data_IF_273666904393
#
_entry.id   IF_273666904393
#
_cell.length_a   1.000
_cell.length_b   1.000
_cell.length_c   1.000
_cell.angle_alpha   90.00
_cell.angle_beta   90.00
_cell.angle_gamma   90.00
#
_symmetry.space_group_name_H-M   'P 1'
#
loop_
_entity.id
_entity.type
_entity.pdbx_description
1 polymer ?
#
# COMPACT_ATOMS: atom_id res chain seq x y z
N UNK A 1 0.80 -51.59 -60.74
CA UNK A 1 0.95 -52.26 -59.62
C UNK A 1 0.60 -51.63 -58.24
N UNK A 2 0.07 -51.27 -57.88
CA UNK A 2 -1.33 -51.72 -57.62
C UNK A 2 -1.29 -52.19 -56.36
N UNK A 3 -1.24 -51.39 -55.14
CA UNK A 3 -1.39 -51.71 -53.76
C UNK A 3 -3.00 -51.88 -53.13
N UNK A 4 -3.26 -52.88 -52.92
CA UNK A 4 -4.71 -52.65 -52.63
C UNK A 4 -5.18 -51.42 -51.33
N UNK A 5 -6.10 -50.66 -51.06
CA UNK A 5 -6.98 -50.06 -49.95
C UNK A 5 -7.59 -51.48 -49.59
N UNK A 6 -7.30 -51.48 -48.82
CA UNK A 6 -8.41 -52.76 -47.75
C UNK A 6 -9.48 -51.32 -47.32
N UNK A 7 -11.07 -51.60 -48.00
CA UNK A 7 -12.19 -51.10 -47.19
C UNK A 7 -12.58 -51.92 -45.53
N UNK A 8 -12.26 -51.10 -44.74
CA UNK A 8 -13.04 -51.62 -43.37
C UNK A 8 -14.09 -50.92 -43.45
N UNK A 9 -15.15 -51.09 -43.41
CA UNK A 9 -16.64 -50.92 -43.18
C UNK A 9 -17.14 -50.63 -42.02
N UNK A 10 -16.61 -50.54 -41.15
CA UNK A 10 -17.30 -49.85 -39.83
C UNK A 10 -18.15 -49.14 -39.55
N UNK A 11 -19.38 -50.29 -39.40
CA UNK A 11 -20.90 -49.68 -39.24
C UNK A 11 -21.12 -48.68 -37.68
N UNK A 12 -21.54 -47.38 -37.88
CA UNK A 12 -21.47 -46.52 -36.52
C UNK A 12 -23.11 -47.32 -36.23
N UNK A 13 -23.34 -48.15 -35.60
CA UNK A 13 -24.48 -48.22 -35.04
C UNK A 13 -24.63 -46.88 -34.22
N UNK A 14 -25.81 -45.64 -34.42
CA UNK A 14 -26.18 -45.00 -33.32
C UNK A 14 -26.62 -45.69 -32.07
N UNK A 15 -26.18 -46.31 -31.41
CA UNK A 15 -26.45 -46.89 -30.26
C UNK A 15 -26.09 -46.06 -28.85
N UNK A 16 -27.04 -45.20 -28.07
CA UNK A 16 -26.95 -44.78 -26.54
C UNK A 16 -26.53 -43.04 -26.58
N UNK A 17 -27.09 -42.79 -26.68
CA UNK A 17 -27.29 -41.37 -26.19
C UNK A 17 -26.46 -41.72 -25.11
N UNK A 18 -25.33 -40.58 -24.26
CA UNK A 18 -24.49 -41.12 -23.58
C UNK A 18 -25.57 -40.73 -21.76
N UNK A 19 -25.49 -41.99 -21.40
CA UNK A 19 -26.28 -42.35 -19.91
C UNK A 19 -25.10 -41.48 -18.86
N UNK A 20 -24.83 -40.26 -19.35
CA UNK A 20 -24.24 -39.27 -18.13
C UNK A 20 -24.02 -37.48 -17.85
N UNK A 21 -25.13 -37.86 -18.97
CA UNK A 21 -25.77 -35.96 -18.72
C UNK A 21 -26.91 -36.22 -18.10
N UNK A 22 -27.38 -35.22 -16.88
CA UNK A 22 -29.09 -35.39 -16.47
C UNK A 22 -29.69 -33.94 -17.31
N UNK A 23 -30.80 -34.30 -17.46
CA UNK A 23 -31.68 -33.24 -18.15
C UNK A 23 -31.26 -31.73 -18.03
N UNK A 24 -31.18 -31.70 -16.45
CA UNK A 24 -30.61 -30.55 -15.90
C UNK A 24 -28.89 -30.09 -15.14
N UNK A 25 -28.80 -28.94 -15.14
CA UNK A 25 -27.41 -28.66 -14.89
C UNK A 25 -27.42 -28.99 -13.62
N UNK A 26 -26.19 -29.30 -12.89
CA UNK A 26 -26.13 -29.82 -11.37
C UNK A 26 -26.33 -29.05 -10.59
N UNK A 27 -26.48 -29.24 -9.68
CA UNK A 27 -27.10 -28.48 -8.08
C UNK A 27 -28.52 -27.96 -8.16
N UNK A 28 -29.18 -27.18 -7.21
CA UNK A 28 -30.29 -26.83 -7.32
C UNK A 28 -30.69 -25.08 -7.89
N UNK A 29 -31.58 -25.09 -8.28
CA UNK A 29 -32.37 -24.04 -9.10
C UNK A 29 -32.26 -22.59 -7.68
N UNK A 30 -31.55 -21.90 -7.78
CA UNK A 30 -31.68 -20.93 -6.18
C UNK A 30 -32.37 -19.51 -7.08
N UNK A 31 -33.41 -19.27 -6.26
CA UNK A 31 -34.31 -17.78 -6.16
C UNK A 31 -34.37 -17.19 -5.13
N UNK A 32 -34.69 -15.65 -5.73
CA UNK A 32 -35.03 -15.00 -4.38
C UNK A 32 -36.52 -14.67 -4.10
N UNK A 33 -36.54 -14.30 -3.04
CA UNK A 33 -38.49 -14.09 -2.82
C UNK A 33 -38.90 -12.77 -3.65
N UNK A 34 -40.20 -12.83 -4.69
CA UNK A 34 -40.90 -11.78 -5.26
C UNK A 34 -39.90 -12.49 -6.46
N UNK A 35 -38.68 -12.45 -6.66
CA UNK A 35 -37.88 -12.95 -8.26
C UNK A 35 -38.18 -14.02 -9.22
N UNK A 36 -37.47 -13.90 -10.27
CA UNK A 36 -38.09 -15.28 -11.16
C UNK A 36 -36.92 -16.04 -11.98
N UNK A 37 -36.67 -17.06 -12.14
CA UNK A 37 -35.87 -18.70 -12.19
C UNK A 37 -36.71 -19.16 -13.38
N UNK A 38 -35.14 -19.58 -13.77
CA UNK A 38 -35.41 -19.94 -15.16
C UNK A 38 -34.64 -21.89 -14.83
N UNK A 39 -35.74 -23.10 -15.17
CA UNK A 39 -35.26 -24.33 -15.07
C UNK A 39 -35.10 -24.51 -16.24
N UNK A 40 -33.62 -24.40 -16.52
CA UNK A 40 -32.97 -24.77 -17.67
C UNK A 40 -32.59 -26.81 -18.29
N UNK A 41 -33.25 -27.16 -19.38
CA UNK A 41 -33.52 -28.20 -19.77
C UNK A 41 -32.40 -28.50 -20.57
N UNK A 42 -31.12 -29.27 -20.64
CA UNK A 42 -29.97 -29.62 -21.29
C UNK A 42 -30.28 -30.30 -23.22
N UNK A 43 -31.68 -29.70 -23.43
CA UNK A 43 -32.29 -30.58 -24.50
C UNK A 43 -31.73 -29.38 -26.31
N UNK A 44 -31.47 -29.97 -26.86
CA UNK A 44 -31.05 -29.14 -27.96
C UNK A 44 -32.79 -29.32 -28.81
N UNK A 45 -32.88 -28.04 -29.30
CA UNK A 45 -34.58 -27.33 -29.95
C UNK A 45 -34.34 -29.14 -31.39
N UNK A 46 -35.83 -29.68 -31.09
CA UNK A 46 -35.90 -30.79 -31.52
C UNK A 46 -36.40 -30.58 -33.27
N UNK A 47 -35.73 -31.38 -34.13
CA UNK A 47 -36.20 -31.30 -36.01
C UNK A 47 -37.91 -31.47 -35.99
N UNK A 48 -38.54 -31.97 -34.89
CA UNK A 48 -40.25 -31.78 -34.59
C UNK A 48 -40.21 -31.49 -33.36
N UNK A 49 -41.47 -30.73 -33.37
CA UNK A 49 -42.18 -30.49 -31.72
C UNK A 49 -42.30 -31.21 -31.04
N UNK A 50 -42.28 -31.63 -29.58
CA UNK A 50 -42.51 -32.55 -28.41
C UNK A 50 -43.85 -32.56 -28.45
N UNK A 51 -44.53 -33.50 -28.82
CA UNK A 51 -46.03 -34.36 -28.41
C UNK A 51 -46.36 -33.34 -26.84
N UNK A 52 -46.23 -33.53 -25.89
CA UNK A 52 -46.32 -33.33 -24.86
C UNK A 52 -45.51 -32.56 -23.92
N UNK A 53 -45.58 -31.77 -23.01
CA UNK A 53 -44.53 -31.32 -22.15
C UNK A 53 -45.48 -31.08 -20.67
N UNK A 54 -44.95 -31.32 -19.69
CA UNK A 54 -45.22 -31.25 -18.80
C UNK A 54 -44.48 -30.99 -17.16
N UNK A 55 -44.42 -30.08 -16.84
CA UNK A 55 -44.31 -29.88 -15.37
C UNK A 55 -44.98 -29.73 -14.72
N UNK A 56 -45.00 -30.55 -13.05
CA UNK A 56 -45.22 -30.62 -11.43
C UNK A 56 -44.28 -30.15 -10.35
N UNK A 57 -44.66 -30.45 -9.42
CA UNK A 57 -44.05 -30.15 -8.21
C UNK A 57 -44.91 -30.75 -7.26
N UNK A 58 -44.50 -31.14 -6.04
CA UNK A 58 -45.24 -32.52 -5.15
C UNK A 58 -46.66 -33.42 -5.47
N UNK A 59 -46.12 -33.48 -7.03
CA UNK A 59 -46.95 -34.32 -7.17
C UNK A 59 -48.78 -33.65 -8.07
N UNK A 60 -48.49 -31.89 -7.83
CA UNK A 60 -49.59 -31.16 -8.37
C UNK A 60 -48.71 -30.41 -9.91
N UNK A 61 -49.48 -30.73 -11.46
CA UNK A 61 -49.41 -29.67 -12.08
C UNK A 61 -49.28 -28.72 -12.03
N UNK A 62 -48.39 -27.92 -12.69
CA UNK A 62 -47.75 -26.73 -12.85
C UNK A 62 -48.33 -26.10 -14.73
N UNK A 63 -48.00 -27.53 -15.48
CA UNK A 63 -48.25 -27.18 -16.77
C UNK A 63 -48.64 -27.80 -17.51
N UNK A 64 -49.13 -28.75 -18.13
CA UNK A 64 -49.51 -29.80 -19.64
C UNK A 64 -49.71 -28.96 -20.56
N UNK A 65 -48.61 -28.45 -21.50
CA UNK A 65 -48.51 -28.49 -23.07
C UNK A 65 -48.72 -29.30 -23.77
N UNK A 66 -49.67 -29.32 -24.79
CA UNK A 66 -50.25 -30.47 -25.65
C UNK A 66 -50.66 -29.67 -27.26
N UNK A 67 -52.14 -29.75 -27.53
CA UNK A 67 -52.61 -29.43 -28.02
C UNK A 67 -52.88 -27.63 -27.43
N UNK A 68 -53.60 -27.70 -26.45
CA UNK A 68 -53.85 -26.87 -25.62
C UNK A 68 -52.81 -26.73 -24.16
N UNK A 69 -52.98 -25.65 -23.73
CA UNK A 69 -52.35 -25.50 -22.64
C UNK A 69 -53.08 -25.75 -21.41
N UNK A 70 -52.55 -26.80 -20.28
CA UNK A 70 -53.59 -26.27 -19.11
C UNK A 70 -52.78 -26.17 -17.73
N UNK A 71 -53.25 -24.88 -17.40
CA UNK A 71 -52.16 -24.44 -15.97
C UNK A 71 -53.12 -24.59 -14.83
N UNK A 72 -52.23 -24.88 -14.08
CA UNK A 72 -52.44 -25.75 -12.85
C UNK A 72 -52.79 -23.95 -11.98
N UNK A 73 -53.85 -24.33 -10.61
CA UNK A 73 -54.01 -23.51 -10.33
C UNK A 73 -52.56 -22.59 -9.55
N UNK A 74 -52.57 -21.22 -9.52
CA UNK A 74 -51.72 -20.53 -8.77
C UNK A 74 -50.69 -19.95 -9.80
N UNK A 75 -50.18 -20.84 -10.97
CA UNK A 75 -49.28 -20.38 -11.44
C UNK A 75 -49.87 -19.48 -12.84
N UNK A 76 -51.22 -19.60 -13.06
CA UNK A 76 -51.18 -18.49 -14.70
C UNK A 76 -50.50 -17.34 -15.54
N UNK A 77 -50.30 -16.33 -14.32
CA UNK A 77 -49.18 -15.60 -14.74
C UNK A 77 -48.00 -15.50 -14.49
N UNK A 78 -47.52 -16.47 -13.59
CA UNK A 78 -46.62 -16.72 -13.33
C UNK A 78 -45.38 -17.45 -13.67
N UNK A 79 -46.08 -18.60 -14.97
CA UNK A 79 -45.26 -19.09 -15.55
C UNK A 79 -45.06 -18.76 -17.07
N UNK A 80 -44.00 -19.20 -17.91
CA UNK A 80 -43.64 -19.15 -19.26
C UNK A 80 -42.98 -20.38 -19.90
N UNK A 81 -43.37 -20.95 -20.72
CA UNK A 81 -43.00 -22.44 -21.09
C UNK A 81 -42.20 -22.48 -22.32
N UNK A 82 -41.09 -22.73 -22.64
CA UNK A 82 -40.35 -22.77 -23.88
C UNK A 82 -40.49 -23.82 -24.45
N UNK A 83 -41.59 -24.50 -25.41
CA UNK A 83 -41.94 -25.39 -25.94
C UNK A 83 -40.93 -25.51 -27.24
N UNK A 84 -39.78 -25.55 -27.34
CA UNK A 84 -38.67 -25.74 -28.24
C UNK A 84 -37.59 -26.62 -27.30
N UNK A 85 -37.30 -26.14 -25.97
CA UNK A 85 -36.20 -26.71 -25.00
C UNK A 85 -37.17 -27.77 -24.02
N UNK A 86 -38.15 -27.35 -23.53
CA UNK A 86 -38.88 -27.93 -22.51
C UNK A 86 -38.74 -26.96 -20.96
N UNK A 87 -38.12 -26.13 -21.72
CA UNK A 87 -37.23 -25.14 -20.19
C UNK A 87 -38.54 -24.52 -19.73
N UNK A 88 -38.55 -24.15 -18.31
CA UNK A 88 -39.68 -23.39 -17.49
C UNK A 88 -39.33 -22.20 -17.08
N UNK A 89 -39.63 -21.44 -17.16
CA UNK A 89 -40.32 -19.55 -16.55
C UNK A 89 -40.95 -19.60 -15.08
N UNK A 90 -40.21 -19.34 -14.36
CA UNK A 90 -41.25 -18.64 -13.01
C UNK A 90 -40.96 -17.80 -12.22
N UNK A 91 -42.12 -16.71 -12.53
CA UNK A 91 -42.07 -15.59 -11.50
C UNK A 91 -43.01 -14.86 -10.46
N UNK A 92 -42.29 -14.17 -9.69
CA UNK A 92 -42.68 -13.81 -8.66
C UNK A 92 -42.85 -15.14 -7.19
N UNK A 93 -41.56 -15.54 -7.36
CA UNK A 93 -41.62 -16.43 -6.03
C UNK A 93 -41.82 -16.13 -4.90
N UNK A 94 -42.08 -17.15 -4.25
CA UNK A 94 -42.59 -16.98 -2.95
C UNK A 94 -41.84 -18.14 -1.74
N UNK A 95 -41.56 -17.93 -0.42
CA UNK A 95 -40.63 -18.91 0.16
C UNK A 95 -41.57 -20.37 0.20
N UNK A 96 -42.81 -20.87 -0.16
CA UNK A 96 -43.52 -21.92 -0.52
C UNK A 96 -43.31 -22.52 -1.73
N UNK A 97 -42.60 -21.80 -3.11
CA UNK A 97 -42.34 -22.57 -4.37
C UNK A 97 -41.09 -23.58 -4.38
N UNK A 98 -40.56 -23.38 -2.93
CA UNK A 98 -39.64 -24.42 -2.97
C UNK A 98 -40.47 -25.82 -2.92
N UNK A 99 -39.09 -26.53 -3.59
CA UNK A 99 -39.33 -28.04 -3.64
C UNK A 99 -38.99 -28.95 -5.01
N UNK A 100 -39.07 -29.98 -5.10
CA UNK A 100 -38.84 -30.84 -6.49
C UNK A 100 -39.72 -30.91 -7.02
N UNK A 101 -39.14 -30.34 -8.33
CA UNK A 101 -39.79 -29.86 -9.72
C UNK A 101 -39.32 -30.78 -10.19
N UNK A 102 -40.28 -31.39 -11.25
CA UNK A 102 -40.59 -32.97 -12.39
C UNK A 102 -41.07 -32.20 -13.72
N UNK A 103 -39.81 -32.21 -14.41
CA UNK A 103 -40.37 -32.36 -15.95
C UNK A 103 -40.67 -33.57 -16.61
N UNK A 104 -41.72 -34.06 -17.37
CA UNK A 104 -42.01 -35.00 -18.57
C UNK A 104 -41.75 -34.21 -20.00
N UNK A 105 -40.72 -34.86 -20.75
CA UNK A 105 -41.40 -34.57 -22.33
C UNK A 105 -41.62 -35.49 -23.44
N UNK A 106 -43.23 -35.60 -23.60
CA UNK A 106 -42.96 -36.76 -25.15
C UNK A 106 -42.73 -35.87 -26.08
N UNK A 107 -41.52 -37.05 -27.09
CA UNK A 107 -41.13 -36.46 -27.91
C UNK A 107 -42.25 -36.80 -29.47
N UNK A 108 -42.13 -36.55 -30.82
CA UNK A 108 -42.69 -37.07 -31.68
C UNK A 108 -43.00 -38.32 -31.95
N UNK A 109 -41.65 -39.07 -31.37
CA UNK A 109 -41.86 -40.45 -31.42
C UNK A 109 -41.97 -41.06 -30.34
N UNK A 110 -42.96 -41.02 -29.34
CA UNK A 110 -43.41 -41.07 -28.03
C UNK A 110 -42.71 -41.79 -27.41
N UNK A 111 -41.19 -41.36 -27.36
CA UNK A 111 -39.88 -41.64 -26.45
C UNK A 111 -40.44 -40.50 -25.07
N UNK A 112 -40.27 -40.98 -23.93
CA UNK A 112 -40.48 -39.94 -22.88
C UNK A 112 -39.13 -39.74 -21.89
N UNK A 113 -38.86 -38.48 -22.13
CA UNK A 113 -37.56 -37.95 -21.06
C UNK A 113 -38.06 -37.38 -20.18
N UNK A 114 -37.69 -38.10 -18.62
CA UNK A 114 -37.70 -37.30 -17.58
C UNK A 114 -36.89 -36.75 -17.20
N UNK A 115 -36.74 -35.80 -16.49
CA UNK A 115 -35.96 -35.29 -15.21
C UNK A 115 -36.41 -34.61 -14.52
N UNK A 116 -35.82 -34.66 -12.82
CA UNK A 116 -36.36 -33.36 -11.69
C UNK A 116 -35.01 -32.96 -11.40
N UNK A 117 -35.01 -31.57 -10.95
CA UNK A 117 -34.57 -30.43 -10.02
C UNK A 117 -35.11 -30.24 -8.99
N UNK A 118 -34.74 -29.51 -7.74
CA UNK A 118 -34.82 -28.71 -6.90
C UNK A 118 -34.67 -26.84 -6.73
N UNK A 119 -35.93 -26.79 -6.31
CA UNK A 119 -36.07 -24.73 -6.67
C UNK A 119 -35.63 -24.65 -5.11
N UNK A 120 -34.97 -24.00 -4.03
CA UNK A 120 -34.64 -23.02 -3.17
C UNK A 120 -34.83 -21.69 -3.58
N UNK A 121 -35.89 -21.05 -2.78
CA UNK A 121 -35.98 -19.85 -2.69
C UNK A 121 -35.78 -19.22 -1.66
N UNK A 122 -35.03 -18.61 -1.37
CA UNK A 122 -34.24 -17.76 -0.64
C UNK A 122 -34.88 -16.24 -0.27
N UNK A 123 -35.19 -15.88 1.11
CA UNK A 123 -35.23 -14.39 1.78
C UNK A 123 -34.16 -13.56 1.06
N UNK A 124 -34.72 -12.41 0.83
CA UNK A 124 -33.55 -11.20 -0.05
C UNK A 124 -32.55 -11.05 1.60
N UNK A 125 -31.63 -10.68 1.61
CA UNK A 125 -30.65 -10.00 2.34
C UNK A 125 -30.76 -8.85 2.32
N UNK A 126 -31.29 -8.17 3.87
CA UNK A 126 -31.55 -6.36 3.79
C UNK A 126 -30.85 -5.95 5.38
N UNK A 127 -30.97 -4.68 5.22
CA UNK A 127 -30.45 -3.70 6.54
C UNK A 127 -29.08 -4.25 7.24
N UNK A 128 -28.33 -4.64 5.73
CA UNK A 128 -27.10 -4.96 7.16
C UNK A 128 -26.22 -4.51 7.14
N UNK A 129 -25.84 -4.43 8.27
CA UNK A 129 -25.05 -3.37 9.77
C UNK A 129 -24.00 -4.17 10.31
N UNK A 130 -22.90 -2.86 10.70
CA UNK A 130 -21.79 -3.03 11.67
C UNK A 130 -22.18 -2.56 12.73
N UNK A 131 -21.87 -3.06 13.85
CA UNK A 131 -21.79 -2.80 15.26
C UNK A 131 -20.36 -2.68 15.64
N UNK A 132 -19.87 -1.95 16.66
CA UNK A 132 -18.91 -2.30 16.78
C UNK A 132 -18.13 -1.45 17.94
N UNK A 133 -17.22 -1.31 18.89
CA UNK A 133 -16.77 -0.60 20.41
C UNK A 133 -17.36 0.81 20.12
N UNK A 134 -18.12 1.10 21.19
CA UNK A 134 -18.45 2.89 21.76
C UNK A 134 -17.37 3.35 22.45
N UNK A 135 -16.28 2.84 22.69
CA UNK A 135 -15.08 3.43 23.69
C UNK A 135 -14.29 3.87 22.74
N UNK A 136 -13.28 4.57 22.70
CA UNK A 136 -12.32 4.53 22.17
C UNK A 136 -10.98 3.61 22.31
N UNK A 137 -10.65 2.93 20.94
CA UNK A 137 -9.29 2.03 21.22
C UNK A 137 -7.84 2.76 20.96
N UNK A 138 -7.37 2.23 21.99
CA UNK A 138 -5.65 2.67 22.21
C UNK A 138 -4.67 1.54 21.58
N UNK A 139 -3.80 1.77 20.84
CA UNK A 139 -3.03 0.97 20.28
C UNK A 139 -2.21 0.07 21.29
N UNK A 140 -1.96 -1.32 20.97
CA UNK A 140 -1.71 -2.16 21.75
C UNK A 140 -2.28 -2.46 23.24
N UNK A 141 -3.14 -1.51 23.70
CA UNK A 141 -3.76 -1.77 25.14
C UNK A 141 -4.91 -2.37 24.40
N UNK A 142 -6.13 -1.96 23.74
CA UNK A 142 -7.64 -2.35 23.69
C UNK A 142 -7.81 -3.48 22.50
N UNK A 143 -8.71 -4.35 22.99
CA UNK A 143 -8.92 -5.02 21.75
C UNK A 143 -10.67 -4.30 21.18
N UNK A 144 -10.73 -5.07 19.79
CA UNK A 144 -12.23 -4.54 19.22
C UNK A 144 -12.69 -5.64 18.35
N UNK A 145 -13.91 -5.43 19.08
CA UNK A 145 -15.18 -6.76 18.56
C UNK A 145 -16.24 -5.63 17.65
N UNK A 146 -16.09 -6.52 16.47
CA UNK A 146 -17.10 -5.70 15.35
C UNK A 146 -18.47 -7.00 15.17
N UNK A 147 -19.06 -6.52 14.99
CA UNK A 147 -20.46 -7.79 14.42
C UNK A 147 -21.72 -7.35 13.35
N UNK A 148 -21.16 -8.39 12.38
CA UNK A 148 -22.40 -8.05 10.98
C UNK A 148 -23.39 -8.77 10.96
N UNK A 149 -24.67 -8.23 10.94
CA UNK A 149 -25.90 -8.37 11.14
C UNK A 149 -26.81 -8.04 9.85
N UNK A 150 -27.48 -8.84 9.49
CA UNK A 150 -28.23 -8.41 8.73
C UNK A 150 -29.64 -9.25 8.22
N UNK A 151 -30.80 -9.21 8.19
CA UNK A 151 -32.54 -9.56 8.08
C UNK A 151 -31.72 -10.77 6.77
N UNK A 152 -32.83 -11.68 6.62
CA UNK A 152 -32.77 -12.80 5.38
C UNK A 152 -31.98 -13.89 5.71
N UNK A 153 -31.86 -14.98 4.39
CA UNK A 153 -31.29 -16.01 4.96
C UNK A 153 -29.70 -15.70 4.44
N UNK A 154 -28.65 -15.97 5.94
CA UNK A 154 -27.36 -15.95 5.23
C UNK A 154 -26.37 -17.13 5.53
N UNK A 155 -26.03 -17.48 4.15
CA UNK A 155 -25.12 -18.41 3.96
C UNK A 155 -23.85 -18.52 4.06
N UNK A 156 -23.18 -17.50 3.78
CA UNK A 156 -21.92 -16.74 4.33
C UNK A 156 -21.57 -15.06 4.50
N UNK A 157 -20.57 -15.09 5.00
CA UNK A 157 -19.79 -13.73 4.98
C UNK A 157 -18.31 -13.69 5.08
N UNK A 158 -18.07 -12.36 4.36
CA UNK A 158 -16.46 -12.26 4.39
C UNK A 158 -16.47 -10.96 4.80
N UNK A 159 -15.53 -10.84 5.70
CA UNK A 159 -14.82 -9.58 5.51
C UNK A 159 -13.98 -9.09 5.06
N UNK A 160 -13.47 -7.62 5.01
CA UNK A 160 -12.58 -6.94 3.95
C UNK A 160 -12.18 -5.66 4.15
N UNK A 161 -10.99 -5.63 4.21
CA UNK A 161 -10.14 -4.08 5.00
C UNK A 161 -9.62 -3.65 3.51
N UNK A 162 -9.81 -2.56 3.17
CA UNK A 162 -9.49 -1.72 2.04
C UNK A 162 -9.42 -2.26 0.59
N UNK A 163 -10.92 -3.42 0.32
CA UNK A 163 -11.30 -4.14 -0.88
C UNK A 163 -10.57 -5.34 -0.70
N UNK A 164 -9.45 -5.52 0.16
CA UNK A 164 -8.95 -7.18 0.63
C UNK A 164 -9.95 -7.96 1.59
N UNK A 165 -10.19 -9.57 1.30
CA UNK A 165 -10.49 -10.44 2.42
C UNK A 165 -9.45 -9.98 3.31
N UNK A 166 -9.98 -10.52 4.36
CA UNK A 166 -9.32 -10.66 5.67
C UNK A 166 -9.61 -11.96 5.92
N UNK A 167 -8.13 -12.71 6.45
CA UNK A 167 -7.98 -14.02 6.71
C UNK A 167 -7.23 -14.16 8.22
N UNK A 168 -7.61 -14.90 9.41
CA UNK A 168 -7.49 -15.53 10.33
C UNK A 168 -5.82 -15.06 10.79
N UNK A 169 -5.72 -14.65 11.48
CA UNK A 169 -4.10 -14.77 11.68
C UNK A 169 -3.29 -13.65 12.66
N UNK A 170 -2.18 -13.61 12.92
CA UNK A 170 -1.75 -12.27 13.89
C UNK A 170 -2.59 -12.12 15.20
N UNK A 171 -3.23 -10.97 14.80
CA UNK A 171 -4.05 -10.56 15.80
C UNK A 171 -5.76 -10.62 15.33
N UNK A 172 -5.76 -10.68 14.02
CA UNK A 172 -7.63 -11.07 13.62
C UNK A 172 -7.73 -12.53 14.22
N UNK A 173 -9.04 -12.80 14.73
CA UNK A 173 -9.75 -13.92 14.45
C UNK A 173 -11.09 -13.62 14.67
N UNK A 174 -12.18 -14.77 14.27
CA UNK A 174 -13.43 -14.59 13.57
C UNK A 174 -14.14 -15.87 14.54
N UNK A 175 -15.37 -15.14 14.63
CA UNK A 175 -16.41 -16.01 15.75
C UNK A 175 -17.76 -15.99 14.80
N UNK A 176 -18.61 -17.15 15.56
CA UNK A 176 -20.34 -17.18 14.65
C UNK A 176 -20.12 -17.45 13.71
N UNK A 177 -19.64 -18.22 12.87
CA UNK A 177 -19.61 -17.87 11.44
C UNK A 177 -19.32 -17.11 10.77
N UNK A 178 -18.15 -16.70 10.93
CA UNK A 178 -17.34 -15.08 10.95
C UNK A 178 -18.53 -13.70 10.42
N UNK A 179 -19.69 -13.82 11.85
CA UNK A 179 -20.62 -12.98 11.69
C UNK A 179 -19.82 -12.43 12.74
N UNK A 180 -18.67 -12.61 13.45
CA UNK A 180 -17.87 -11.06 15.00
C UNK A 180 -16.61 -11.38 14.15
N UNK A 181 -15.91 -10.30 13.88
CA UNK A 181 -14.43 -10.04 13.64
C UNK A 181 -14.08 -9.16 14.90
N UNK A 182 -13.47 -9.77 15.29
CA UNK A 182 -12.09 -9.79 16.88
C UNK A 182 -10.83 -9.58 17.05
N UNK A 183 -10.27 -8.10 16.96
CA UNK A 183 -9.11 -7.46 16.52
C UNK A 183 -8.05 -7.22 18.19
N UNK A 184 -7.62 -8.28 18.34
CA UNK A 184 -6.35 -8.24 19.78
C UNK A 184 -5.14 -8.51 20.30
N UNK A 185 -4.47 -7.83 20.31
CA UNK A 185 -4.77 -6.13 20.98
C UNK A 185 -4.86 -5.37 19.26
N UNK A 186 -5.33 -4.28 19.74
CA UNK A 186 -5.76 -3.83 18.32
C UNK A 186 -4.45 -2.88 18.15
N UNK A 187 -3.86 -2.61 16.55
CA UNK A 187 -2.62 -1.96 16.30
C UNK A 187 -3.05 -0.41 15.49
N UNK A 188 -1.99 -0.19 14.94
CA UNK A 188 -2.01 1.63 14.64
C UNK A 188 -2.64 0.99 12.66
N UNK A 189 -2.27 -0.32 12.28
CA UNK A 189 -2.31 -0.85 10.76
C UNK A 189 -3.62 -0.80 10.98
N UNK A 190 -4.13 -1.47 12.05
CA UNK A 190 -6.07 -1.79 12.02
C UNK A 190 -6.51 -1.12 12.06
N UNK A 191 -6.20 0.83 11.92
CA UNK A 191 -7.22 1.53 11.69
C UNK A 191 -7.77 1.40 10.21
N UNK A 192 -8.65 1.76 9.72
CA UNK A 192 -9.47 1.73 8.71
C UNK A 192 -10.68 1.64 8.26
N UNK A 193 -10.95 1.09 6.91
CA UNK A 193 -12.39 0.56 6.62
C UNK A 193 -12.63 -0.98 6.74
N UNK A 194 -13.52 -1.08 7.27
CA UNK A 194 -14.30 -2.87 7.26
C UNK A 194 -15.69 -2.91 6.72
N UNK A 195 -15.77 -3.74 5.84
CA UNK A 195 -16.57 -4.27 4.68
C UNK A 195 -16.92 -5.48 4.99
N UNK A 196 -18.27 -5.27 5.32
CA UNK A 196 -18.89 -6.96 5.79
C UNK A 196 -19.93 -7.29 5.11
N UNK A 197 -19.13 -8.56 3.93
CA UNK A 197 -20.46 -8.81 2.41
C UNK A 197 -21.16 -9.92 3.11
N UNK A 198 -22.36 -10.04 2.80
CA UNK A 198 -23.37 -11.13 3.14
C UNK A 198 -24.08 -11.48 1.81
N UNK A 199 -24.01 -12.86 1.93
CA UNK A 199 -24.54 -13.44 0.80
C UNK A 199 -25.47 -14.58 0.89
N UNK A 200 -26.10 -15.04 0.05
CA UNK A 200 -26.75 -16.15 0.16
C UNK A 200 -26.94 -16.28 -1.84
N UNK A 201 -27.44 -17.94 -2.00
CA UNK A 201 -27.02 -17.87 -3.43
C UNK A 201 -28.12 -17.71 -4.61
N UNK A 202 -28.39 -15.97 -3.69
CA UNK A 202 -29.73 -15.46 -4.72
C UNK A 202 -29.84 -14.04 -4.89
N UNK A 203 -29.04 -13.18 -3.55
CA UNK A 203 -28.88 -12.23 -3.09
C UNK A 203 -27.83 -11.88 -2.26
N UNK A 204 -27.06 -10.45 -2.24
CA UNK A 204 -26.00 -10.32 -1.46
C UNK A 204 -26.50 -8.60 -0.81
N UNK A 205 -25.73 -8.61 0.25
CA UNK A 205 -25.53 -7.09 0.95
C UNK A 205 -24.09 -7.22 1.74
N UNK A 206 -24.24 -5.75 1.73
CA UNK A 206 -23.06 -5.15 2.50
C UNK A 206 -23.11 -3.81 3.50
N UNK A 207 -21.94 -3.82 4.44
CA UNK A 207 -22.08 -2.73 5.26
C UNK A 207 -20.86 -2.43 5.37
N UNK A 208 -20.10 -1.08 5.76
CA UNK A 208 -18.87 -0.69 6.20
C UNK A 208 -19.12 -0.39 8.08
N UNK A 209 -17.74 -0.06 8.49
CA UNK A 209 -17.43 0.21 9.52
C UNK A 209 -16.54 1.01 9.77
N UNK A 210 -16.05 2.32 9.95
CA UNK A 210 -14.83 2.84 9.89
C UNK A 210 -14.44 2.49 11.48
N UNK A 211 -12.69 1.82 11.39
CA UNK A 211 -12.20 1.69 12.76
C UNK A 211 -11.05 2.82 12.68
N UNK A 212 -10.81 3.56 13.82
CA UNK A 212 -9.80 4.34 14.48
C UNK A 212 -9.06 3.42 15.67
N UNK A 213 -7.86 3.63 15.62
CA UNK A 213 -7.17 3.26 16.64
C UNK A 213 -6.11 4.50 17.14
N UNK A 214 -6.14 4.92 18.30
CA UNK A 214 -5.69 6.05 18.82
C UNK A 214 -4.44 5.60 19.62
N UNK A 215 -3.37 6.87 19.17
CA UNK A 215 -1.98 6.58 19.71
C UNK A 215 -1.13 7.67 19.93
N UNK A 216 -0.19 7.83 20.46
CA UNK A 216 1.08 8.95 20.63
C UNK A 216 0.69 9.84 21.92
N UNK A 217 1.21 10.95 21.62
CA UNK A 217 2.42 11.28 20.91
C UNK A 217 3.78 10.45 21.08
N UNK A 218 4.04 10.22 19.89
CA UNK A 218 5.63 9.31 20.13
C UNK A 218 6.56 9.46 18.75
N UNK A 219 7.87 8.96 18.84
CA UNK A 219 8.78 9.29 17.59
C UNK A 219 8.92 10.72 17.31
N UNK A 220 9.10 11.70 18.60
CA UNK A 220 9.02 12.80 17.82
C UNK A 220 10.58 12.89 17.99
N UNK A 221 10.73 14.47 16.75
CA UNK A 221 11.52 14.94 16.70
C UNK A 221 11.98 16.26 15.59
N UNK A 222 12.65 17.01 15.74
CA UNK A 222 13.26 18.59 15.58
C UNK A 222 13.48 18.34 14.15
N UNK A 223 12.98 18.71 13.10
CA UNK A 223 13.51 18.61 11.81
C UNK A 223 14.03 20.53 11.77
N UNK A 224 15.09 20.61 11.49
CA UNK A 224 15.77 22.01 11.02
C UNK A 224 17.12 21.78 11.16
N UNK A 225 17.64 23.27 10.66
CA UNK A 225 19.19 23.70 10.36
C UNK A 225 19.86 23.66 12.01
N UNK A 226 20.93 22.94 12.35
CA UNK A 226 21.46 22.94 13.64
C UNK A 226 22.58 24.87 13.75
N UNK A 227 22.31 25.22 12.36
CA UNK A 227 23.50 26.40 12.23
C UNK A 227 22.50 27.27 11.19
N UNK A 228 22.74 28.34 11.55
CA UNK A 228 21.65 29.41 10.56
C UNK A 228 22.23 30.53 10.12
N UNK A 229 22.61 30.79 9.04
CA UNK A 229 23.03 32.64 8.87
C UNK A 229 22.50 34.13 8.91
N UNK A 230 23.18 34.65 10.06
CA UNK A 230 22.47 35.91 9.97
C UNK A 230 21.92 36.76 9.19
N UNK A 231 20.44 37.34 8.57
CA UNK A 231 19.84 37.73 7.70
C UNK A 231 19.25 36.94 6.99
N UNK A 232 19.00 36.02 7.30
CA UNK A 232 18.44 35.30 6.49
C UNK A 232 16.87 34.16 6.96
N UNK A 233 16.45 33.27 6.54
CA UNK A 233 15.23 32.71 7.45
C UNK A 233 15.55 31.60 7.38
N UNK A 234 14.62 30.95 8.81
CA UNK A 234 14.89 29.72 9.21
C UNK A 234 13.73 29.04 9.74
N UNK A 235 13.37 27.43 9.75
CA UNK A 235 11.98 26.76 10.02
C UNK A 235 12.70 25.71 11.32
N UNK A 236 12.23 25.69 11.95
CA UNK A 236 12.24 24.60 13.13
C UNK A 236 10.87 23.60 13.23
N UNK A 237 10.91 22.09 12.27
CA UNK A 237 9.33 22.02 12.39
C UNK A 237 9.54 20.35 13.40
N UNK A 238 8.61 20.56 14.14
CA UNK A 238 8.54 19.52 15.05
C UNK A 238 7.53 18.15 14.10
N UNK A 239 8.16 17.07 14.20
CA UNK A 239 7.36 16.43 13.66
C UNK A 239 6.95 15.13 15.03
N UNK A 240 5.83 14.49 14.76
CA UNK A 240 5.55 13.39 15.91
C UNK A 240 4.27 12.92 15.31
N UNK A 241 4.33 11.66 15.61
CA UNK A 241 3.39 10.07 15.35
C UNK A 241 2.15 10.20 16.22
N UNK A 242 0.97 11.02 16.16
CA UNK A 242 -0.31 10.87 16.99
C UNK A 242 -1.64 11.14 16.38
N UNK A 243 -2.62 10.13 16.88
CA UNK A 243 -3.52 10.13 16.46
C UNK A 243 -4.72 9.80 17.51
N UNK A 244 -5.62 10.88 17.78
CA UNK A 244 -5.90 12.14 16.84
C UNK A 244 -4.64 13.59 16.98
N UNK A 245 -4.17 14.11 16.08
CA UNK A 245 -3.32 14.84 15.99
C UNK A 245 -3.07 15.39 17.41
N UNK A 246 -1.49 15.68 17.13
CA UNK A 246 -1.49 16.46 19.33
C UNK A 246 -1.15 18.09 18.66
N UNK A 247 -1.07 18.45 19.85
CA UNK A 247 -1.20 19.83 20.31
C UNK A 247 0.62 20.47 20.12
N UNK A 248 0.42 21.56 19.69
CA UNK A 248 2.26 21.99 19.97
C UNK A 248 2.55 23.18 21.17
N UNK A 249 3.94 23.08 21.70
CA UNK A 249 4.13 24.17 22.29
C UNK A 249 5.90 24.43 22.32
N UNK A 250 6.33 25.51 22.28
CA UNK A 250 7.61 26.20 21.93
C UNK A 250 8.51 26.55 23.15
N UNK A 251 9.38 26.06 23.66
CA UNK A 251 10.39 26.54 24.69
C UNK A 251 11.83 27.31 23.75
N UNK A 252 12.35 27.85 24.55
CA UNK A 252 13.38 28.95 24.48
C UNK A 252 14.00 29.32 24.87
N UNK A 253 15.33 28.20 25.27
CA UNK A 253 16.07 28.44 26.44
C UNK A 253 15.43 28.52 27.79
N UNK A 254 14.46 27.29 28.02
CA UNK A 254 13.34 27.47 28.55
C UNK A 254 12.25 28.28 29.05
N UNK A 255 12.26 28.96 28.39
CA UNK A 255 10.88 30.29 28.28
C UNK A 255 9.54 30.15 27.23
N UNK A 256 8.74 30.15 27.17
CA UNK A 256 7.60 30.28 27.09
C UNK A 256 7.34 30.48 25.61
N UNK A 257 7.23 30.49 24.00
CA UNK A 257 7.54 31.82 22.79
C UNK A 257 6.03 31.84 22.70
N UNK A 258 5.26 31.26 22.87
CA UNK A 258 3.96 31.02 22.36
C UNK A 258 3.80 30.91 21.51
N UNK A 259 4.46 29.98 20.54
CA UNK A 259 3.72 29.54 19.20
C UNK A 259 3.31 27.97 19.75
N UNK A 260 2.23 27.42 19.19
CA UNK A 260 1.25 26.80 19.23
C UNK A 260 1.44 25.64 17.85
N UNK A 261 2.16 25.77 17.32
CA UNK A 261 1.96 25.24 15.62
C UNK A 261 3.25 23.70 15.65
N UNK A 262 3.37 23.43 14.85
CA UNK A 262 4.40 22.29 14.67
C UNK A 262 5.65 22.41 13.89
N UNK A 263 5.22 24.54 13.67
CA UNK A 263 6.25 25.14 12.49
C UNK A 263 6.78 26.44 13.53
N UNK A 264 8.05 26.36 13.91
CA UNK A 264 8.84 27.57 14.35
C UNK A 264 9.41 28.66 13.61
N UNK A 265 9.70 29.38 13.18
CA UNK A 265 9.71 30.23 11.92
C UNK A 265 10.58 31.59 12.55
N UNK A 266 11.64 31.54 12.37
CA UNK A 266 12.70 32.58 12.46
C UNK A 266 12.60 33.88 11.45
N UNK A 267 11.97 34.48 11.13
CA UNK A 267 11.73 35.22 9.64
C UNK A 267 13.04 36.02 9.18
N UNK A 268 13.91 36.76 10.36
CA UNK A 268 14.97 37.53 9.88
C UNK A 268 16.11 37.07 11.26
N UNK A 269 17.19 35.97 11.15
CA UNK A 269 17.96 35.47 12.40
C UNK A 269 18.48 36.57 12.35
N UNK A 270 19.02 36.60 13.60
CA UNK A 270 20.19 37.37 14.34
C UNK A 270 21.24 36.83 15.36
N UNK A 271 22.31 36.78 16.02
CA UNK A 271 22.88 36.36 17.10
C UNK A 271 22.05 35.85 17.98
N UNK A 272 20.62 36.42 18.41
CA UNK A 272 19.96 36.19 20.06
C UNK A 272 19.19 35.21 19.51
N UNK A 273 18.99 34.29 18.52
CA UNK A 273 18.41 33.47 18.18
C UNK A 273 19.59 32.29 18.42
N UNK A 274 20.37 32.24 18.97
CA UNK A 274 21.21 31.32 19.07
C UNK A 274 21.00 30.33 20.22
N UNK A 275 20.50 29.32 20.54
CA UNK A 275 20.06 28.61 21.65
C UNK A 275 19.53 27.27 21.90
N UNK A 276 18.40 27.30 22.59
CA UNK A 276 17.90 25.43 23.07
C UNK A 276 16.69 25.93 22.73
N UNK A 277 15.99 24.96 21.78
CA UNK A 277 14.82 25.33 21.10
C UNK A 277 14.34 24.11 21.50
N UNK A 278 12.65 23.96 22.57
CA UNK A 278 12.21 22.82 22.82
C UNK A 278 10.80 22.56 22.48
N UNK A 279 10.41 21.81 21.41
CA UNK A 279 9.07 21.89 21.29
C UNK A 279 8.47 20.44 21.99
N UNK A 280 7.46 20.91 22.20
CA UNK A 280 6.31 19.75 23.38
C UNK A 280 5.23 19.28 22.16
N UNK A 281 4.79 18.32 22.61
CA UNK A 281 3.60 17.75 21.63
C UNK A 281 2.29 16.95 22.99
N UNK A 282 1.25 17.15 22.69
CA UNK A 282 0.19 16.61 23.49
C UNK A 282 -1.20 16.24 23.11
N UNK A 283 -1.19 14.81 23.19
CA UNK A 283 -2.34 14.24 22.69
C UNK A 283 -3.13 13.97 23.78
N UNK A 284 -4.47 14.57 23.56
CA UNK A 284 -5.73 15.38 24.91
C UNK A 284 -6.53 13.81 25.23
N UNK A 285 -6.23 13.09 24.02
CA UNK A 285 -7.38 11.50 23.97
C UNK A 285 -6.76 10.67 24.71
N UNK A 286 -5.55 10.67 24.59
CA UNK A 286 -4.38 9.76 25.61
C UNK A 286 -3.58 9.72 26.37
N UNK A 287 -3.63 11.57 26.76
CA UNK A 287 -3.14 12.20 27.65
C UNK A 287 -1.44 12.58 27.83
N UNK A 288 -1.10 11.80 26.80
CA UNK A 288 0.62 11.56 26.94
C UNK A 288 0.99 12.98 26.32
N UNK A 289 2.30 13.40 26.87
CA UNK A 289 2.91 14.61 26.58
C UNK A 289 4.58 13.72 26.44
N UNK A 290 5.37 14.59 25.21
CA UNK A 290 6.57 14.35 25.17
C UNK A 290 7.24 15.52 24.46
N UNK A 291 8.43 15.72 24.97
CA UNK A 291 8.95 16.95 24.54
C UNK A 291 10.72 16.73 23.97
N UNK A 292 10.95 17.07 23.02
CA UNK A 292 12.85 16.79 22.15
C UNK A 292 13.14 18.66 22.38
N UNK A 293 14.56 18.50 22.02
CA UNK A 293 15.27 19.73 21.98
C UNK A 293 16.15 19.75 21.11
N UNK A 294 16.42 20.73 20.44
CA UNK A 294 17.29 21.07 19.02
C UNK A 294 17.86 22.42 18.95
N UNK A 295 19.27 22.36 19.16
CA UNK A 295 20.27 23.38 19.55
C UNK A 295 20.65 24.16 18.32
N UNK A 296 20.34 26.06 17.85
CA UNK A 296 20.45 26.36 16.91
C UNK A 296 21.80 27.42 17.45
N UNK A 297 22.77 27.24 16.51
CA UNK A 297 24.11 28.06 16.17
C UNK A 297 23.72 28.92 15.52
N UNK A 298 23.94 30.41 14.98
CA UNK A 298 23.99 31.62 14.23
C UNK A 298 25.40 31.81 13.91
N UNK A 299 25.75 31.79 12.93
CA UNK A 299 26.70 32.26 11.85
C UNK A 299 26.87 33.35 11.00
N UNK A 300 27.99 34.36 10.49
CA UNK A 300 27.57 34.79 9.27
C UNK A 300 27.48 34.12 8.11
N UNK A 301 27.20 35.55 7.28
CA UNK A 301 26.73 34.87 6.20
C UNK A 301 28.05 33.99 5.21
N UNK A 302 28.42 32.93 4.44
CA UNK A 302 29.68 32.71 4.29
C UNK A 302 30.27 33.67 2.98
N UNK A 303 31.30 34.32 3.11
CA UNK A 303 31.62 34.93 1.84
C UNK A 303 31.37 34.62 0.38
N UNK A 304 30.80 35.42 -0.76
CA UNK A 304 30.27 35.09 -1.91
C UNK A 304 31.97 34.09 -2.21
N UNK A 305 31.99 33.15 -3.14
CA UNK A 305 33.33 32.34 -3.67
C UNK A 305 33.65 33.42 -4.22
N UNK A 306 35.35 33.88 -3.96
CA UNK A 306 35.72 34.42 -5.25
C UNK A 306 35.66 34.26 -6.84
N UNK A 307 35.46 35.77 -7.13
CA UNK A 307 35.08 35.39 -8.77
C UNK A 307 36.69 35.08 -9.26
N UNK A 308 36.45 34.18 -10.70
CA UNK A 308 38.07 33.49 -11.18
C UNK A 308 38.42 35.10 -11.71
N UNK A 309 38.30 35.98 -11.87
CA UNK A 309 39.09 37.06 -11.65
C UNK A 309 39.99 37.88 -10.57
N UNK A 310 38.93 37.56 -9.42
CA UNK A 310 39.83 38.15 -7.87
C UNK A 310 40.39 36.76 -7.90
N UNK A 311 40.76 35.46 -8.35
CA UNK A 311 41.41 34.75 -7.63
C UNK A 311 42.47 34.63 -8.48
N UNK A 312 42.41 34.73 -9.90
CA UNK A 312 43.60 35.71 -10.44
C UNK A 312 44.42 36.74 -10.16
N UNK A 313 43.39 37.61 -9.46
CA UNK A 313 44.26 38.98 -9.30
C UNK A 313 44.91 38.52 -7.90
N UNK A 314 44.78 37.72 -7.03
CA UNK A 314 45.23 37.18 -5.98
C UNK A 314 46.71 36.48 -6.13
N UNK A 315 46.11 35.84 -7.53
CA UNK A 315 47.82 34.87 -7.70
C UNK A 315 49.00 35.77 -8.41
N UNK A 316 48.17 36.79 -9.37
CA UNK A 316 48.56 37.73 -10.15
C UNK A 316 49.84 38.44 -8.69
N UNK A 317 49.21 38.82 -7.95
CA UNK A 317 49.67 39.81 -6.83
C UNK A 317 50.80 39.20 -5.62
N UNK A 318 50.23 38.03 -5.69
CA UNK A 318 51.63 36.79 -4.78
C UNK A 318 52.69 36.60 -6.06
N UNK A 319 52.63 36.40 -7.05
CA UNK A 319 53.46 35.78 -7.82
C UNK A 319 54.18 37.18 -7.77
N UNK A 320 53.90 38.65 -8.22
CA UNK A 320 54.71 39.44 -8.06
C UNK A 320 55.74 40.02 -7.16
N UNK A 321 55.29 39.76 -6.04
CA UNK A 321 55.39 40.27 -4.32
C UNK A 321 56.49 38.96 -4.69
N UNK A 322 56.57 37.33 -5.00
CA UNK A 322 57.79 36.62 -4.52
C UNK A 322 58.48 37.12 -5.76
N UNK A 323 58.20 37.60 -6.95
CA UNK A 323 59.47 37.98 -8.29
C UNK A 323 60.39 39.39 -7.53
N UNK A 324 59.60 40.12 -6.78
CA UNK A 324 60.52 41.57 -6.31
C UNK A 324 60.72 41.03 -5.30
N UNK A 325 61.27 40.17 -4.48
CA UNK A 325 61.75 39.36 -3.42
C UNK A 325 62.72 38.80 -4.24
N UNK A 326 62.92 37.70 -5.24
CA UNK A 326 63.68 37.38 -5.79
C UNK A 326 64.72 38.29 -6.51
N UNK A 327 63.95 39.30 -7.26
CA UNK A 327 64.96 39.95 -7.25
C UNK A 327 65.85 41.11 -6.85
N UNK A 328 65.10 41.32 -5.42
CA UNK A 328 65.46 41.64 -4.39
C UNK A 328 66.95 41.37 -4.14
N UNK A 329 66.75 39.86 -3.40
CA UNK A 329 67.31 38.97 -3.52
C UNK A 329 68.98 39.06 -4.31
N UNK A 330 67.97 38.38 -5.71
CA UNK A 330 69.37 38.43 -6.98
C UNK A 330 70.32 39.99 -7.04
N UNK A 331 69.70 41.05 -6.68
CA UNK A 331 70.77 42.40 -6.76
C UNK A 331 71.56 42.32 -5.71
N UNK A 332 70.93 42.07 -4.50
CA UNK A 332 71.36 42.04 -3.39
C UNK A 332 72.93 41.14 -3.44
N UNK A 333 72.66 39.88 -3.90
CA UNK A 333 73.53 38.87 -3.96
C UNK A 333 74.68 39.61 -5.08
N UNK A 334 74.13 40.00 -6.33
CA UNK A 334 74.80 40.29 -7.12
C UNK A 334 75.70 41.72 -7.07
N UNK A 335 75.34 42.66 -6.20
CA UNK A 335 76.15 43.83 -5.72
C UNK A 335 77.08 43.08 -4.97
N UNK A 336 76.69 42.53 -3.86
CA UNK A 336 77.81 41.86 -2.96
C UNK A 336 78.86 41.12 -3.71
N UNK A 337 78.50 40.26 -5.12
CA UNK A 337 79.43 39.85 -5.77
C UNK A 337 79.98 40.83 -6.74
N UNK A 338 79.62 42.37 -7.12
CA UNK A 338 80.56 43.02 -8.12
C UNK A 338 81.05 43.58 -7.15
N UNK A 339 81.47 43.95 -5.81
CA UNK A 339 82.64 44.48 -4.58
C UNK A 339 83.21 43.29 -4.04
N UNK A 340 82.95 42.44 -4.55
CA UNK A 340 84.28 41.48 -4.28
C UNK A 340 84.89 40.24 -5.12
N UNK A 341 84.80 40.99 -5.97
CA UNK A 341 86.37 40.98 -7.23
C UNK A 341 87.77 41.50 -7.14
N UNK A 342 88.53 41.31 -6.30
CA UNK A 342 90.02 41.70 -6.36
C UNK A 342 90.70 40.88 -4.42
N UNK A 343 91.58 40.29 -4.99
CA UNK A 343 92.30 40.07 -4.06
C UNK A 343 92.23 39.19 -2.94
N UNK A 344 92.95 37.82 -3.59
CA UNK A 344 93.90 36.85 -2.67
C UNK A 344 93.96 36.93 -1.23
N UNK A 345 94.12 35.67 -0.63
CA UNK A 345 95.12 35.28 0.12
C UNK A 345 95.07 35.20 1.85
N UNK A 346 95.02 33.71 2.52
CA UNK A 346 95.36 33.06 3.51
C UNK A 346 95.42 34.20 5.00
N UNK A 347 95.32 32.47 5.31
CA UNK A 347 95.58 32.45 6.91
C UNK A 347 94.97 32.30 8.27
N UNK A 348 94.25 30.86 9.34
CA UNK A 348 95.11 31.04 10.54
C UNK A 348 94.40 32.18 11.58
N UNK A 349 94.00 31.74 12.84
CA UNK A 349 93.45 30.92 13.78
C UNK A 349 93.26 31.24 14.87
N UNK A 350 92.33 30.32 15.39
CA UNK A 350 92.28 30.56 17.11
C UNK A 350 90.97 30.77 17.97
N UNK A 351 89.78 29.77 17.76
CA UNK A 351 89.07 29.24 19.31
C UNK A 351 89.04 30.54 20.62
N UNK A 352 88.17 30.04 21.52
CA UNK A 352 87.06 29.03 21.89
C UNK A 352 86.42 29.76 22.54
N UNK A 353 85.21 27.97 22.76
CA UNK A 353 84.35 28.30 24.12
C UNK A 353 82.94 28.00 24.30
N UNK A 354 81.81 27.03 23.61
CA UNK A 354 81.46 26.74 25.11
C UNK A 354 80.01 27.18 25.73
N UNK A 355 78.63 26.96 25.53
CA UNK A 355 78.01 25.95 25.98
C UNK A 355 76.19 26.05 26.33
N UNK A 356 75.32 25.14 26.02
CA UNK A 356 75.25 23.96 26.62
C UNK A 356 73.63 23.80 26.15
N UNK A 357 73.60 22.41 26.12
CA UNK A 357 72.00 21.74 26.54
C UNK A 357 71.68 20.23 25.76
N UNK A 358 70.96 19.73 26.63
CA UNK A 358 71.44 17.98 25.69
C UNK A 358 70.23 17.63 26.08
N UNK A 359 69.84 16.18 25.45
CA UNK A 359 70.64 14.86 25.22
C UNK A 359 69.96 13.84 24.48
N UNK A 360 70.56 13.14 23.63
CA UNK A 360 70.53 11.12 24.04
C UNK A 360 69.59 10.16 24.24
N UNK A 361 69.23 9.52 23.29
CA UNK A 361 69.68 8.49 22.65
C UNK A 361 69.81 7.62 23.27
N UNK A 362 69.54 6.29 23.20
CA UNK A 362 69.98 4.81 23.03
C UNK A 362 68.74 3.32 22.58
N UNK A 363 69.41 2.35 21.47
CA UNK A 363 68.52 1.89 21.49
C UNK A 363 69.18 0.22 22.07
N UNK A 364 68.79 -0.39 21.65
CA UNK A 364 69.08 -1.22 20.15
C UNK A 364 68.10 -2.86 20.21
N UNK A 365 68.07 -3.42 18.69
CA UNK A 365 68.24 -5.09 18.41
C UNK A 365 66.91 -5.41 18.28
N UNK A 366 66.43 -6.47 17.40
CA UNK A 366 67.50 -6.80 15.83
C UNK A 366 66.41 -7.54 15.25
N UNK A 367 66.36 -7.60 13.57
CA UNK A 367 66.21 -8.15 12.85
C UNK A 367 65.18 -9.62 12.68
N UNK A 368 64.54 -9.25 12.00
CA UNK A 368 64.40 -10.55 10.48
C UNK A 368 62.67 -10.31 9.43
N UNK A 369 63.57 -10.53 7.88
CA UNK A 369 62.10 -10.37 7.21
C UNK A 369 61.54 -11.61 6.85
N UNK A 370 60.90 -11.88 5.79
CA UNK A 370 60.39 -11.32 4.90
C UNK A 370 58.96 -12.05 4.43
N UNK A 371 58.81 -11.31 3.64
CA UNK A 371 57.01 -12.11 2.60
C UNK A 371 55.77 -11.43 2.36
N UNK A 372 54.43 -11.34 2.30
CA UNK A 372 54.12 -11.53 0.75
C UNK A 372 52.59 -11.13 0.54
N UNK A 373 52.63 -10.43 -0.54
CA UNK A 373 51.24 -10.46 -1.39
C UNK A 373 50.11 -9.57 -0.66
N UNK A 374 49.49 -8.89 -1.99
CA UNK A 374 48.36 -7.82 -1.87
C UNK A 374 47.05 -8.72 -1.87
N UNK A 375 46.09 -8.13 -1.77
CA UNK A 375 44.62 -8.31 -2.02
C UNK A 375 44.20 -6.85 -1.86
N UNK A 376 43.60 -6.43 -3.08
CA UNK A 376 43.02 -5.51 -3.52
C UNK A 376 41.62 -5.74 -3.22
N UNK A 377 40.37 -5.73 -2.32
CA UNK A 377 38.96 -5.92 -2.73
C UNK A 377 38.45 -4.18 -2.76
N UNK A 378 37.85 -4.73 -4.50
CA UNK A 378 37.11 -3.57 -4.67
C UNK A 378 35.67 -3.95 -4.20
N UNK A 379 35.13 -3.12 -3.72
CA UNK A 379 33.82 -3.06 -3.24
C UNK A 379 33.12 -2.25 -4.56
N UNK A 380 32.22 -2.85 -5.26
CA UNK A 380 30.99 -2.43 -5.87
C UNK A 380 29.98 -1.58 -5.39
N UNK A 381 30.45 -0.50 -5.86
CA UNK A 381 28.92 0.45 -5.55
C UNK A 381 27.94 0.17 -6.66
N UNK A 382 27.00 -0.22 -6.52
CA UNK A 382 25.62 0.02 -7.95
C UNK A 382 25.03 1.35 -8.23
N UNK A 383 24.89 1.50 -9.52
CA UNK A 383 24.64 2.90 -9.66
C UNK A 383 22.95 3.58 -8.76
N UNK A 384 22.72 4.60 -8.76
CA UNK A 384 21.61 5.25 -8.11
C UNK A 384 20.76 5.14 -8.94
N UNK A 385 19.31 5.05 -8.03
CA UNK A 385 17.88 5.36 -8.62
C UNK A 385 17.52 5.93 -9.55
N UNK A 386 16.55 6.36 -10.62
CA UNK A 386 16.03 7.40 -10.91
C UNK A 386 15.08 8.16 -10.18
N UNK A 387 14.98 9.05 -10.09
CA UNK A 387 14.16 9.96 -9.34
C UNK A 387 12.81 9.39 -9.88
N UNK A 388 11.43 10.30 -8.80
CA UNK A 388 9.86 9.60 -9.40
C UNK A 388 9.78 10.34 -9.65
N UNK A 389 8.69 10.18 -10.68
CA UNK A 389 8.36 10.87 -12.05
C UNK A 389 7.14 11.90 -11.45
N UNK A 390 7.06 13.44 -11.80
CA UNK A 390 5.90 14.35 -11.68
C UNK A 390 4.83 13.87 -12.47
N UNK A 391 3.62 14.18 -11.48
CA UNK A 391 2.24 13.89 -11.64
C UNK A 391 1.90 15.28 -12.42
N UNK A 392 1.64 15.10 -13.24
CA UNK A 392 0.83 16.50 -14.07
C UNK A 392 -0.69 16.55 -13.92
N UNK A 393 -0.69 18.02 -12.77
CA UNK A 393 -2.00 18.30 -12.49
C UNK A 393 -2.80 18.95 -13.71
N UNK A 394 -3.71 18.20 -14.43
CA UNK A 394 -4.78 18.89 -14.98
C UNK A 394 -5.37 19.93 -14.66
N UNK A 395 -5.26 20.74 -14.79
CA UNK A 395 -6.11 21.56 -15.21
C UNK A 395 -7.59 21.28 -15.73
N UNK A 396 -8.49 21.19 -14.89
CA UNK A 396 -10.17 21.86 -15.12
C UNK A 396 -10.50 22.64 -14.78
N UNK A 397 -10.68 23.94 -15.60
CA UNK A 397 -10.91 25.21 -15.44
C UNK A 397 -12.71 25.38 -15.21
N UNK A 398 -13.58 26.32 -14.56
CA UNK A 398 -14.84 26.44 -14.02
C UNK A 398 -15.13 26.44 -15.69
N UNK A 399 -16.91 26.11 -15.46
CA UNK A 399 -17.55 26.86 -16.05
C UNK A 399 -19.17 27.44 -15.18
N UNK A 400 -19.19 28.64 -15.13
CA UNK A 400 -20.23 29.40 -14.94
C UNK A 400 -21.40 29.26 -15.10
N UNK A 401 -22.07 29.26 -13.99
CA UNK A 401 -23.75 30.33 -14.01
C UNK A 401 -24.62 30.49 -15.47
N UNK A 402 -25.75 29.35 -15.17
CA UNK A 402 -26.64 29.88 -15.32
C UNK A 402 -28.01 29.13 -14.96
#
# INVERSE_FOLDING_TARGET
>A
METTVAISLTLFILTGLCAGQGLFPQGPVNGAEGGTVMFITNLSPPAQPFRTISWSVGGANIIISSSDDSIGPGYGDRITLNKTTGSLELRNLTLADSGEYRVAITTATAETINGSTELVVYENISDANITGPSNHLFANVSSANITCEAAGNITAIQWMKEGQPLSAGGNIFFSEENRKLSISPVKRHDSGEYVCKLTNPASSATASYRMIVNYGPESMTILGQHIAEVDTHTLMYCSVQSVPPATFTWLFNGQQTGVHEAGYIIKKVSYNNSGDYRCGARNDLTGNVISVGHSLSVKDKAPPPLSPEGAAGIAVAVMLVVVAVALGLYFSITNHRNNSTNTTEAGSSHAPGTSQGPGTSHAPDTSHGPGTKGGRVYENVGPPLPPPREIQDSNIYNRSIK
#
